data_IF_090220247989
#
_entry.id   IF_090220247989
#
_cell.length_a   1.000
_cell.length_b   1.000
_cell.length_c   1.000
_cell.angle_alpha   90.00
_cell.angle_beta   90.00
_cell.angle_gamma   90.00
#
_symmetry.space_group_name_H-M   'P 1'
#
loop_
_entity.id
_entity.type
_entity.pdbx_description
1 polymer ?
#
# COMPACT_ATOMS: atom_id res chain seq x y z
N UNK A 1 3.99 -23.28 20.70
CA UNK A 1 5.46 -23.49 21.15
C UNK A 1 5.30 -24.49 22.39
N UNK A 2 5.24 -24.11 23.56
CA UNK A 2 5.47 -24.03 24.84
C UNK A 2 4.75 -26.03 24.55
N UNK A 3 3.68 -26.34 24.60
CA UNK A 3 2.84 -27.41 24.28
C UNK A 3 4.07 -28.48 23.06
N UNK A 4 4.80 -27.73 22.50
CA UNK A 4 6.02 -28.59 22.15
C UNK A 4 7.16 -28.59 22.54
N UNK A 5 7.60 -28.11 23.53
CA UNK A 5 8.54 -27.94 24.69
C UNK A 5 9.49 -27.27 24.38
N UNK A 6 9.22 -25.65 23.64
CA UNK A 6 9.76 -24.57 23.20
C UNK A 6 9.35 -23.15 23.68
N UNK A 7 10.00 -22.49 24.24
CA UNK A 7 10.36 -21.12 24.32
C UNK A 7 10.48 -20.36 22.86
N UNK A 8 9.99 -19.23 23.11
CA UNK A 8 9.70 -18.54 21.56
C UNK A 8 10.40 -17.42 22.22
N UNK A 9 11.38 -16.61 21.84
CA UNK A 9 12.08 -15.22 21.65
C UNK A 9 12.10 -14.56 20.57
N UNK A 10 12.75 -13.42 20.68
CA UNK A 10 13.34 -12.57 19.22
C UNK A 10 14.52 -13.14 18.75
N UNK A 11 15.11 -14.22 19.97
CA UNK A 11 16.69 -14.83 19.46
C UNK A 11 16.45 -16.34 18.81
N UNK A 12 14.75 -16.57 18.33
CA UNK A 12 14.50 -17.98 18.27
C UNK A 12 13.74 -19.03 19.04
N UNK A 13 13.96 -20.50 18.66
CA UNK A 13 13.36 -21.29 19.99
C UNK A 13 14.30 -22.05 20.79
N UNK A 14 14.39 -21.93 21.93
CA UNK A 14 14.94 -22.65 22.82
C UNK A 14 14.04 -23.57 23.69
N UNK A 15 14.43 -25.15 23.68
CA UNK A 15 14.37 -26.20 24.35
C UNK A 15 14.12 -25.62 26.02
N UNK A 16 12.87 -26.59 26.71
CA UNK A 16 12.03 -26.15 27.59
C UNK A 16 13.19 -27.13 28.33
N UNK A 17 13.70 -26.67 29.74
CA UNK A 17 13.76 -28.04 30.70
C UNK A 17 12.80 -28.06 31.49
N UNK A 18 13.33 -29.28 32.04
CA UNK A 18 12.07 -30.35 32.85
C UNK A 18 11.29 -29.35 33.98
N UNK A 19 12.09 -27.94 34.18
CA UNK A 19 10.96 -27.47 35.01
C UNK A 19 10.33 -26.24 34.13
N UNK A 20 9.49 -26.59 33.00
CA UNK A 20 9.08 -25.42 32.16
C UNK A 20 9.59 -24.57 31.78
N UNK A 21 11.17 -24.21 32.08
CA UNK A 21 11.41 -22.77 31.53
C UNK A 21 12.28 -22.54 30.31
N UNK A 22 13.09 -22.13 29.97
CA UNK A 22 13.82 -21.93 28.77
C UNK A 22 15.32 -22.42 29.09
N UNK A 23 15.58 -23.06 28.26
CA UNK A 23 17.22 -24.13 28.85
C UNK A 23 18.26 -22.99 28.58
N UNK A 24 18.67 -22.69 29.90
CA UNK A 24 20.21 -21.53 29.90
C UNK A 24 21.55 -22.11 29.61
N UNK A 25 22.69 -21.67 29.31
CA UNK A 25 23.45 -21.32 28.87
C UNK A 25 24.05 -21.89 27.73
N UNK A 26 25.62 -22.75 27.49
CA UNK A 26 25.91 -22.86 26.38
C UNK A 26 25.65 -24.51 25.85
N UNK A 27 25.04 -25.29 26.57
CA UNK A 27 24.00 -26.39 26.38
C UNK A 27 22.94 -26.31 25.81
N UNK A 28 22.26 -24.80 26.08
CA UNK A 28 20.89 -25.09 25.53
C UNK A 28 20.51 -25.50 24.10
N UNK A 29 19.72 -26.08 23.76
CA UNK A 29 19.35 -26.62 22.18
C UNK A 29 18.55 -25.34 22.07
N UNK A 30 19.15 -24.72 20.77
CA UNK A 30 18.29 -23.56 19.71
C UNK A 30 18.05 -23.96 18.48
N UNK A 31 16.96 -23.35 17.98
CA UNK A 31 16.87 -22.90 16.67
C UNK A 31 15.98 -22.17 16.31
N UNK A 32 17.06 -21.41 15.30
CA UNK A 32 16.99 -20.15 14.77
C UNK A 32 16.32 -20.65 12.95
N UNK A 33 15.66 -20.06 12.38
CA UNK A 33 15.55 -19.46 11.48
C UNK A 33 15.25 -18.28 10.35
N UNK A 34 15.63 -18.43 8.86
CA UNK A 34 15.70 -17.61 7.85
C UNK A 34 14.64 -16.17 7.83
N UNK A 35 13.44 -17.09 8.15
CA UNK A 35 12.29 -16.81 7.63
C UNK A 35 11.02 -16.99 8.40
N UNK A 36 9.64 -16.57 8.91
CA UNK A 36 8.97 -16.73 10.00
C UNK A 36 8.26 -17.73 9.27
N UNK A 37 7.84 -17.83 8.05
CA UNK A 37 7.41 -19.17 7.43
C UNK A 37 8.08 -20.53 8.07
N UNK A 38 9.27 -20.67 8.08
CA UNK A 38 10.17 -21.66 8.87
C UNK A 38 9.66 -22.05 9.56
N UNK A 39 10.10 -21.04 10.73
CA UNK A 39 9.71 -20.52 12.06
C UNK A 39 8.20 -21.11 12.43
N UNK A 40 7.27 -21.04 11.56
CA UNK A 40 5.98 -21.37 11.71
C UNK A 40 5.94 -23.09 11.43
N UNK A 41 6.98 -23.63 10.23
CA UNK A 41 6.52 -24.69 10.01
C UNK A 41 7.54 -25.83 10.97
N UNK A 42 8.46 -25.08 11.23
CA UNK A 42 9.20 -25.97 13.19
C UNK A 42 7.85 -26.51 13.73
N UNK A 43 6.80 -25.30 14.17
CA UNK A 43 5.98 -25.31 15.06
C UNK A 43 4.54 -26.70 14.62
N UNK A 44 5.11 -26.93 13.51
CA UNK A 44 3.66 -27.49 12.76
C UNK A 44 2.42 -26.36 12.13
N UNK A 45 2.77 -25.54 12.27
CA UNK A 45 1.55 -24.60 11.55
C UNK A 45 1.33 -23.70 10.38
N UNK A 46 0.86 -23.70 9.21
CA UNK A 46 1.02 -23.24 7.82
C UNK A 46 1.30 -21.14 8.96
N UNK A 47 1.81 -20.52 7.72
CA UNK A 47 2.32 -19.24 7.70
C UNK A 47 1.38 -18.14 7.92
N UNK A 48 0.91 -17.69 9.16
CA UNK A 48 0.30 -16.35 8.77
C UNK A 48 0.45 -15.08 9.00
N UNK A 49 -0.07 -14.64 7.89
CA UNK A 49 0.27 -13.25 7.75
C UNK A 49 0.11 -11.91 8.99
N UNK A 50 1.41 -11.46 9.75
CA UNK A 50 1.58 -10.53 10.87
C UNK A 50 0.02 -9.51 10.87
N UNK A 51 -0.30 -9.37 9.95
CA UNK A 51 -1.95 -9.00 9.79
C UNK A 51 -3.03 -9.32 10.08
N UNK A 52 -3.31 -10.45 10.41
CA UNK A 52 -3.99 -11.61 10.45
C UNK A 52 -3.90 -12.09 11.61
N UNK A 53 -2.57 -11.78 12.51
CA UNK A 53 -2.37 -11.93 14.34
C UNK A 53 -3.11 -11.28 14.96
N UNK A 54 -4.58 -11.13 15.36
CA UNK A 54 -5.10 -10.91 16.30
C UNK A 54 -5.60 -11.47 17.19
N UNK A 55 -5.61 -12.56 17.40
CA UNK A 55 -6.24 -13.74 18.59
C UNK A 55 -7.57 -13.76 18.00
N UNK A 56 -8.59 -14.17 16.75
CA UNK A 56 -9.65 -14.19 16.45
C UNK A 56 -9.76 -15.25 15.48
N UNK A 57 -9.13 -16.21 16.03
CA UNK A 57 -9.03 -17.92 15.20
C UNK A 57 -8.49 -18.15 14.54
N UNK A 58 -7.40 -17.22 13.92
CA UNK A 58 -6.34 -17.06 12.86
C UNK A 58 -5.46 -18.73 12.41
N UNK A 59 -5.35 -19.16 14.10
CA UNK A 59 -4.82 -20.57 13.91
C UNK A 59 -5.38 -21.86 13.27
N UNK A 60 -6.85 -21.93 13.94
CA UNK A 60 -7.73 -22.65 13.25
C UNK A 60 -8.07 -22.52 12.22
N UNK A 61 -8.39 -21.16 11.67
CA UNK A 61 -8.58 -21.21 9.79
C UNK A 61 -7.30 -21.39 8.92
N UNK A 62 -5.72 -20.83 9.48
CA UNK A 62 -4.90 -21.69 8.88
C UNK A 62 -4.93 -22.99 8.40
N UNK A 63 -5.15 -23.37 9.81
CA UNK A 63 -4.46 -25.16 9.69
C UNK A 63 -6.11 -25.15 8.96
N UNK A 64 -7.12 -25.28 8.83
CA UNK A 64 -8.14 -25.96 7.85
C UNK A 64 -8.08 -24.48 6.20
N UNK A 65 -7.04 -24.20 6.25
CA UNK A 65 -6.90 -23.35 4.68
C UNK A 65 -7.84 -22.65 4.33
N UNK A 66 -8.50 -21.99 5.35
CA UNK A 66 -9.02 -20.70 4.84
C UNK A 66 -8.55 -19.18 5.88
N UNK A 67 -7.83 -19.49 5.92
CA UNK A 67 -7.02 -18.00 6.05
C UNK A 67 -7.73 -16.76 4.16
N UNK A 68 -7.85 -15.54 4.60
CA UNK A 68 -8.25 -14.48 3.46
C UNK A 68 -7.09 -13.92 2.53
N UNK A 69 -7.20 -14.08 1.21
CA UNK A 69 -5.79 -13.54 0.84
C UNK A 69 -6.22 -11.90 0.78
N UNK A 70 -4.62 -11.88 1.36
CA UNK A 70 -4.19 -10.45 1.56
C UNK A 70 -4.10 -9.67 0.05
N UNK A 71 -4.82 -8.12 0.20
CA UNK A 71 -4.17 -7.19 -0.83
C UNK A 71 -2.74 -7.17 -0.92
N UNK A 72 -1.53 -7.59 -1.88
CA UNK A 72 -0.88 -7.32 -2.11
C UNK A 72 0.10 -5.91 -2.95
N UNK A 73 1.07 -5.34 -2.71
CA UNK A 73 1.27 -4.41 -3.30
C UNK A 73 1.15 -4.41 -5.55
N UNK A 74 1.93 -5.61 -5.60
CA UNK A 74 1.18 -5.83 -6.86
C UNK A 74 -0.15 -6.05 -7.49
N UNK A 75 -1.41 -5.74 -6.60
CA UNK A 75 -2.59 -5.92 -6.71
C UNK A 75 -3.18 -4.73 -7.21
N UNK A 76 -2.37 -3.54 -6.83
CA UNK A 76 -2.43 -2.07 -6.40
C UNK A 76 -2.66 -1.43 -7.74
N UNK A 77 -3.45 -1.25 -8.86
CA UNK A 77 -3.67 -0.48 -9.78
C UNK A 77 -3.67 1.37 -10.14
N UNK A 78 -3.73 1.83 -9.23
CA UNK A 78 -3.76 3.17 -9.40
C UNK A 78 -3.82 4.06 -7.53
N UNK A 79 -3.34 4.96 -7.83
CA UNK A 79 -3.81 5.94 -6.71
C UNK A 79 -5.41 6.81 -6.96
N UNK A 80 -5.72 7.18 -5.45
CA UNK A 80 -7.36 7.27 -6.29
C UNK A 80 -7.19 8.95 -5.44
N UNK A 81 -5.96 9.17 -4.72
CA UNK A 81 -6.20 10.38 -4.26
C UNK A 81 -4.68 11.22 -3.67
N UNK A 82 -4.67 12.08 -5.19
CA UNK A 82 -3.26 12.74 -4.55
C UNK A 82 -3.73 14.52 -4.80
N UNK A 83 -2.57 14.85 -4.74
CA UNK A 83 -2.26 16.35 -4.33
C UNK A 83 -1.08 16.68 -5.36
N UNK A 84 -1.19 18.12 -6.19
CA UNK A 84 -0.14 18.70 -6.92
C UNK A 84 0.26 20.17 -6.27
N UNK A 85 1.30 20.30 -6.59
CA UNK A 85 1.99 22.14 -6.23
C UNK A 85 0.41 23.30 -6.62
N UNK A 86 -0.30 22.73 -7.22
CA UNK A 86 -1.84 23.73 -7.74
C UNK A 86 -2.25 23.84 -6.30
N UNK A 87 -2.07 22.64 -5.17
CA UNK A 87 -2.52 22.79 -3.65
C UNK A 87 -1.70 23.18 -3.06
N UNK A 88 -1.66 21.67 -2.01
CA UNK A 88 -0.64 22.14 -0.88
C UNK A 88 0.30 20.35 -1.11
N UNK A 89 0.47 20.04 -2.67
CA UNK A 89 1.27 18.88 -2.90
C UNK A 89 3.06 19.69 -3.21
N UNK A 90 3.81 18.89 -3.38
CA UNK A 90 4.71 19.75 -3.65
C UNK A 90 5.56 19.71 -4.91
N UNK A 91 4.77 18.52 -6.06
CA UNK A 91 5.40 18.56 -7.29
C UNK A 91 4.51 18.61 -8.38
N UNK A 92 4.57 18.93 -9.44
CA UNK A 92 3.90 19.19 -10.46
C UNK A 92 2.96 17.78 -11.26
N UNK A 93 1.99 18.20 -11.76
CA UNK A 93 1.08 17.33 -12.57
C UNK A 93 1.82 16.16 -13.17
N UNK A 94 2.44 16.99 -13.80
CA UNK A 94 2.98 16.02 -14.59
C UNK A 94 4.20 15.19 -13.87
N UNK A 95 5.23 15.54 -13.04
CA UNK A 95 6.15 14.99 -12.08
C UNK A 95 5.27 13.44 -11.55
N UNK A 96 3.79 13.89 -10.70
CA UNK A 96 2.95 12.98 -10.09
C UNK A 96 2.46 12.32 -10.83
N UNK A 97 1.98 12.52 -12.40
CA UNK A 97 1.52 11.56 -12.92
C UNK A 97 2.56 10.34 -13.89
N UNK A 98 4.20 11.08 -14.03
CA UNK A 98 5.07 10.21 -14.25
C UNK A 98 5.62 9.04 -13.46
N UNK A 99 5.51 9.49 -11.62
CA UNK A 99 6.16 8.98 -10.87
C UNK A 99 5.16 7.63 -10.81
N UNK A 100 3.82 7.73 -11.38
CA UNK A 100 2.36 6.70 -11.22
C UNK A 100 2.80 5.41 -12.34
N UNK A 101 3.11 6.31 -13.57
CA UNK A 101 3.46 5.37 -14.48
C UNK A 101 4.62 4.13 -14.38
N UNK A 102 5.37 5.02 -13.73
CA UNK A 102 7.06 4.10 -13.51
C UNK A 102 6.61 3.41 -12.38
N UNK A 103 5.70 3.05 -11.34
CA UNK A 103 5.03 2.02 -10.72
C UNK A 103 4.18 1.00 -11.49
N UNK A 104 3.90 0.86 -12.16
CA UNK A 104 2.64 0.35 -12.89
C UNK A 104 1.58 0.76 -13.19
N UNK A 105 1.55 2.06 -12.47
CA UNK A 105 -0.31 2.34 -12.33
C UNK A 105 -0.87 2.07 -13.51
N UNK A 106 -2.72 1.45 -13.62
CA UNK A 106 -2.81 1.67 -14.36
C UNK A 106 -3.84 3.37 -14.52
N UNK A 107 -3.61 3.95 -13.57
CA UNK A 107 -4.59 5.09 -13.34
C UNK A 107 -4.07 6.02 -12.35
N UNK A 108 -4.20 7.71 -11.87
CA UNK A 108 -4.59 8.25 -11.33
C UNK A 108 -5.34 9.34 -10.63
N UNK A 109 -5.79 9.06 -9.94
CA UNK A 109 -6.47 10.31 -9.37
C UNK A 109 -6.36 11.80 -8.87
N UNK A 110 -5.73 12.91 -9.73
CA UNK A 110 -5.38 14.47 -9.11
C UNK A 110 -6.60 15.02 -8.70
N UNK A 111 -6.93 15.31 -7.21
CA UNK A 111 -7.44 15.78 -6.15
C UNK A 111 -7.03 17.12 -5.38
N UNK A 112 -6.27 17.92 -6.07
CA UNK A 112 -6.53 19.15 -5.65
C UNK A 112 -7.41 19.92 -4.71
N UNK A 113 -7.37 20.52 -3.77
CA UNK A 113 -8.58 21.10 -3.33
C UNK A 113 -8.92 22.25 -3.59
N UNK A 114 -10.18 22.27 -3.26
CA UNK A 114 -11.29 23.23 -3.44
C UNK A 114 -11.06 24.78 -3.57
N UNK A 115 -11.72 25.68 -3.48
CA UNK A 115 -10.97 27.18 -3.60
C UNK A 115 -11.03 27.65 -1.43
N UNK A 116 -12.48 26.70 -1.23
CA UNK A 116 -12.30 27.13 0.50
C UNK A 116 -11.68 26.96 1.12
N UNK A 117 -10.73 25.98 1.43
CA UNK A 117 -9.82 25.36 1.93
C UNK A 117 -8.02 26.34 1.60
N UNK A 118 -8.15 27.73 1.91
CA UNK A 118 -7.49 28.73 2.05
C UNK A 118 -5.67 28.13 2.39
N UNK A 119 -5.43 27.23 3.33
CA UNK A 119 -4.87 26.96 4.36
C UNK A 119 -3.74 25.90 2.76
N UNK A 120 -4.58 25.35 1.95
CA UNK A 120 -4.06 24.55 1.02
C UNK A 120 -4.31 24.60 -0.65
N UNK A 121 -4.04 26.29 -0.51
CA UNK A 121 -4.01 26.99 -1.56
C UNK A 121 -5.33 26.38 -2.55
N UNK A 122 -6.77 26.34 -2.30
CA UNK A 122 -7.05 25.30 -2.85
C UNK A 122 -7.72 26.20 -4.47
N UNK A 123 -7.73 26.07 -5.09
CA UNK A 123 -8.08 25.73 -6.49
C UNK A 123 -9.26 26.73 -6.49
N UNK A 124 -9.52 27.80 -7.45
CA UNK A 124 -10.14 28.77 -8.15
C UNK A 124 -11.10 27.91 -8.93
N UNK A 125 -12.42 28.13 -9.45
CA UNK A 125 -13.10 27.22 -10.62
C UNK A 125 -12.27 27.81 -11.79
N UNK A 126 -11.93 28.79 -11.73
CA UNK A 126 -10.84 29.01 -13.27
C UNK A 126 -9.78 28.10 -13.24
N UNK A 127 -9.05 28.09 -11.65
CA UNK A 127 -7.69 27.12 -11.98
C UNK A 127 -8.24 25.39 -12.58
N UNK A 128 -9.61 25.33 -11.75
CA UNK A 128 -9.62 23.80 -11.80
C UNK A 128 -9.73 23.38 -13.29
N UNK A 129 -10.78 24.25 -14.37
CA UNK A 129 -10.63 24.36 -15.86
C UNK A 129 -9.06 24.04 -16.66
N UNK A 130 -8.53 24.65 -16.30
CA UNK A 130 -7.25 25.11 -16.10
C UNK A 130 -6.35 23.69 -16.48
N UNK A 131 -6.51 22.97 -14.59
CA UNK A 131 -6.09 21.68 -14.57
C UNK A 131 -6.47 20.62 -15.59
N UNK A 132 -7.71 21.05 -15.42
CA UNK A 132 -8.54 20.05 -16.27
C UNK A 132 -7.92 19.71 -17.97
N UNK A 133 -7.65 20.75 -18.60
CA UNK A 133 -7.15 21.49 -20.03
C UNK A 133 -5.67 20.59 -19.72
N UNK A 134 -4.94 20.61 -19.07
CA UNK A 134 -3.53 20.24 -18.74
C UNK A 134 -3.24 18.87 -18.49
N UNK A 135 -4.54 18.20 -18.12
CA UNK A 135 -4.72 16.94 -17.48
C UNK A 135 -4.74 15.97 -19.19
N UNK A 136 -5.46 16.76 -19.66
CA UNK A 136 -6.35 16.11 -21.34
C UNK A 136 -4.98 16.36 -22.17
N UNK A 137 -3.93 17.06 -21.92
CA UNK A 137 -2.98 17.36 -22.69
C UNK A 137 -2.32 15.89 -22.09
N UNK A 138 -1.91 16.08 -21.21
CA UNK A 138 -1.02 15.20 -20.59
C UNK A 138 -1.31 13.47 -21.08
N UNK A 139 -3.28 13.14 -20.84
CA UNK A 139 -3.69 11.60 -21.21
C UNK A 139 -3.03 11.99 -22.82
N UNK A 140 -3.41 12.98 -23.83
CA UNK A 140 -2.93 12.76 -25.36
C UNK A 140 -1.47 12.38 -25.23
N UNK A 141 -0.52 12.93 -24.60
CA UNK A 141 0.78 12.53 -24.51
C UNK A 141 1.42 11.15 -24.00
N UNK A 142 0.46 10.62 -23.20
CA UNK A 142 0.74 9.17 -22.39
C UNK A 142 0.85 8.47 -23.43
N UNK A 143 -0.48 8.38 -24.34
CA UNK A 143 -0.93 7.87 -24.92
C UNK A 143 -0.12 7.61 -26.67
N UNK A 144 0.03 8.90 -26.59
CA UNK A 144 1.04 9.02 -28.18
C UNK A 144 2.54 8.34 -27.67
N UNK A 145 3.08 8.15 -26.34
CA UNK A 145 4.44 7.53 -26.07
C UNK A 145 4.17 5.85 -26.32
N UNK A 146 3.08 5.41 -25.42
CA UNK A 146 2.32 4.12 -25.39
C UNK A 146 2.43 3.54 -26.80
N UNK A 147 2.11 4.36 -27.74
CA UNK A 147 1.17 4.05 -28.96
C UNK A 147 2.48 3.47 -29.39
N UNK A 148 3.69 4.66 -29.38
CA UNK A 148 5.47 4.53 -30.15
C UNK A 148 5.78 3.21 -29.21
N UNK A 149 5.56 3.02 -28.38
CA UNK A 149 6.42 2.42 -28.01
C UNK A 149 7.35 2.97 -26.32
N UNK A 150 7.58 3.99 -26.49
CA UNK A 150 8.07 4.76 -26.13
C UNK A 150 7.58 5.13 -24.30
N UNK A 151 6.93 4.40 -23.61
CA UNK A 151 6.59 4.15 -22.34
C UNK A 151 7.63 3.89 -21.56
N UNK A 152 7.36 4.75 -20.14
CA UNK A 152 8.37 4.11 -19.42
C UNK A 152 8.89 2.69 -18.67
N UNK A 153 9.66 2.37 -18.43
CA UNK A 153 9.81 0.91 -17.94
C UNK A 153 9.28 0.88 -16.51
N UNK A 154 8.14 -0.23 -16.78
CA UNK A 154 7.36 -0.53 -15.78
C UNK A 154 6.26 -0.12 -15.64
N UNK A 155 6.06 0.56 -17.24
CA UNK A 155 4.37 0.76 -17.23
C UNK A 155 3.68 0.11 -17.30
N UNK A 156 2.61 0.20 -16.57
CA UNK A 156 1.00 -0.63 -17.21
C UNK A 156 0.81 -1.13 -18.72
N UNK A 157 0.66 -2.64 -18.61
CA UNK A 157 0.91 -2.56 -20.43
C UNK A 157 -0.57 -2.30 -20.83
N UNK A 158 -1.47 -1.99 -20.62
CA UNK A 158 -2.63 -1.77 -21.25
C UNK A 158 -3.02 -0.14 -20.80
N UNK A 159 -1.59 0.78 -20.76
CA UNK A 159 -1.42 1.80 -20.80
C UNK A 159 -1.85 2.39 -19.02
N UNK A 160 -1.54 4.19 -19.62
CA UNK A 160 -1.86 4.89 -17.79
C UNK A 160 -3.19 6.03 -18.39
N UNK A 161 -3.82 6.27 -17.24
CA UNK A 161 -4.90 7.39 -17.36
C UNK A 161 -4.45 8.19 -16.09
N UNK A 162 -4.52 9.41 -16.22
CA UNK A 162 -4.65 10.73 -15.62
C UNK A 162 -6.30 11.16 -15.32
N UNK A 163 -6.57 11.07 -13.97
CA UNK A 163 -8.11 11.54 -13.92
C UNK A 163 -8.45 12.90 -13.22
N UNK A 164 -8.82 13.59 -13.37
CA UNK A 164 -9.53 14.62 -12.97
C UNK A 164 -10.24 14.82 -11.79
N UNK A 165 -9.36 14.98 -10.49
CA UNK A 165 -10.82 15.14 -9.52
C UNK A 165 -10.58 16.14 -8.48
N UNK A 166 -11.41 16.64 -7.20
CA UNK A 166 -11.41 17.05 -6.45
C UNK A 166 -11.79 16.97 -5.22
N UNK A 167 -10.45 17.34 -3.94
CA UNK A 167 -11.56 17.51 -2.90
C UNK A 167 -11.94 18.31 -3.02
N UNK A 168 -13.00 18.59 -2.08
CA UNK A 168 -14.04 19.66 -2.22
C UNK A 168 -15.22 19.57 -0.49
N UNK A 169 -14.46 20.81 0.24
CA UNK A 169 -15.04 21.11 1.29
C UNK A 169 -16.61 21.25 1.25
N UNK A 170 -16.89 20.12 2.35
CA UNK A 170 -18.04 20.10 2.52
C UNK A 170 -18.64 21.10 3.91
N UNK A 171 -19.73 22.28 3.37
CA UNK A 171 -20.17 23.13 4.41
C UNK A 171 -21.11 22.60 5.17
N UNK A 172 -21.09 23.46 6.29
CA UNK A 172 -22.08 23.44 7.63
C UNK A 172 -23.63 22.88 7.29
N UNK A 173 -24.19 23.65 6.12
CA UNK A 173 -25.08 23.31 5.69
C UNK A 173 -25.42 22.10 4.61
N UNK A 174 -24.41 20.89 4.25
CA UNK A 174 -24.01 20.19 3.42
C UNK A 174 -23.62 20.49 2.36
N UNK A 175 -23.67 21.70 1.78
CA UNK A 175 -23.49 21.91 0.09
C UNK A 175 -21.98 21.99 0.15
N UNK A 176 -22.14 21.16 -1.28
CA UNK A 176 -20.26 21.90 -1.59
C UNK A 176 -19.55 23.25 -2.06
N UNK A 177 -18.54 23.48 -1.90
CA UNK A 177 -17.88 24.33 -2.25
C UNK A 177 -17.88 24.82 -3.63
N UNK A 178 -18.42 24.48 -4.32
CA UNK A 178 -18.35 24.72 -5.83
C UNK A 178 -20.02 24.81 -6.28
#
# INVERSE_FOLDING_TARGET
ARDLGWSLSEHGFTRLGDDGEAATGDGAERRMFATEAEAYAFIGLPYIEPELREDRGEIEAALAGRLPELVRLEDLQGDCHTHSEWSDGKESVETMAEAARRRGYAYQVLTDHSWSLTIANGLSPAQVEQQHRLIGELNERFAREEAAGDAPEGAHPDGFRLLHGCEMEIRVDGRLDY
#
